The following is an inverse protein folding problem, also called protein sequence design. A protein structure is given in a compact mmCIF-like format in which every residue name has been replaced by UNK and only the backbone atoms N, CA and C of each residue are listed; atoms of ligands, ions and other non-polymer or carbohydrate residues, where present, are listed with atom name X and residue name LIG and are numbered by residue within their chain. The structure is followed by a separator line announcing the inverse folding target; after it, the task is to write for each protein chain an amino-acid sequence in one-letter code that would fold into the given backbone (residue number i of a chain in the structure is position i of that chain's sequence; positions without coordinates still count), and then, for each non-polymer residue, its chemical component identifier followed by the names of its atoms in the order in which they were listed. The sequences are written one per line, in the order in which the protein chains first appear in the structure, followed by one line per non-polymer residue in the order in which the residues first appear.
data_IF_478081062434
#
_entry.id   IF_478081062434
#
_cell.length_a   1.000
_cell.length_b   1.000
_cell.length_c   1.000
_cell.angle_alpha   90.00
_cell.angle_beta   90.00
_cell.angle_gamma   90.00
#
_symmetry.space_group_name_H-M   'P 1'
#
loop_
_entity.id
_entity.type
_entity.pdbx_description
1 polymer ?
#
# COMPACT_ATOMS: atom_id res chain seq x y z
N UNK A 1 3.78 5.92 8.82
CA UNK A 1 2.99 4.92 7.39
C UNK A 1 4.01 5.22 6.06
N UNK A 2 4.94 6.20 6.04
CA UNK A 2 5.64 6.72 4.95
C UNK A 2 5.18 7.10 3.61
N UNK A 3 3.66 7.84 3.67
CA UNK A 3 2.92 7.98 2.89
C UNK A 3 3.41 9.69 1.90
N UNK A 4 3.58 9.29 0.36
CA UNK A 4 4.45 10.34 -0.42
C UNK A 4 3.69 11.14 -0.32
N UNK A 5 3.81 12.72 -0.71
CA UNK A 5 3.21 13.71 -0.58
C UNK A 5 2.02 14.35 -1.09
N UNK A 6 2.13 13.26 -2.57
CA UNK A 6 1.23 13.89 -3.31
C UNK A 6 0.28 12.76 -3.08
N UNK A 7 0.50 11.74 -2.66
CA UNK A 7 -0.59 10.38 -2.10
C UNK A 7 -1.03 11.06 -0.94
N UNK A 8 -0.70 11.77 0.16
CA UNK A 8 -1.18 12.18 1.43
C UNK A 8 -1.57 13.22 0.62
N UNK A 9 -1.91 14.24 -0.22
CA UNK A 9 -2.80 15.27 -0.90
C UNK A 9 -3.86 14.53 -0.94
N UNK A 10 -3.85 13.32 -2.18
CA UNK A 10 -4.47 12.88 -2.66
C UNK A 10 -5.61 11.81 -1.62
N UNK A 11 -5.13 11.12 -0.69
CA UNK A 11 -6.09 10.59 0.06
C UNK A 11 -6.72 11.96 0.96
N UNK A 12 -6.04 13.27 1.67
CA UNK A 12 -6.70 13.97 2.07
C UNK A 12 -8.07 15.13 1.37
N UNK A 13 -7.71 14.81 0.13
CA UNK A 13 -9.28 15.16 -1.15
C UNK A 13 -10.40 13.85 -0.68
N UNK A 14 -9.83 12.63 -0.57
CA UNK A 14 -10.82 11.37 -0.57
C UNK A 14 -11.35 11.52 1.00
N UNK A 15 -11.07 11.96 1.54
CA UNK A 15 -11.73 12.01 3.26
C UNK A 15 -11.81 13.35 3.90
N UNK A 16 -12.20 14.23 2.82
CA UNK A 16 -12.51 15.27 3.07
C UNK A 16 -11.80 15.86 4.41
N UNK A 17 -10.59 16.44 4.89
CA UNK A 17 -9.13 16.34 5.50
C UNK A 17 -9.48 17.60 5.33
N UNK A 18 -9.83 19.22 5.88
CA UNK A 18 -9.54 20.25 5.84
C UNK A 18 -8.74 20.84 5.99
N UNK A 19 -7.72 21.98 5.04
CA UNK A 19 -6.37 22.48 5.48
C UNK A 19 -5.26 21.49 5.33
N UNK A 20 -4.91 20.65 5.06
CA UNK A 20 -4.23 19.65 4.80
C UNK A 20 -3.01 20.39 4.57
N UNK A 21 -1.73 20.04 5.56
CA UNK A 21 -0.48 20.30 5.54
C UNK A 21 0.48 19.05 5.51
N UNK A 22 1.22 18.83 4.53
CA UNK A 22 2.05 17.73 5.17
C UNK A 22 2.95 17.87 6.48
N UNK A 23 3.08 18.37 7.41
CA UNK A 23 3.24 18.73 8.21
C UNK A 23 2.67 17.85 9.46
N UNK A 24 1.01 17.72 8.89
CA UNK A 24 0.19 17.11 9.47
C UNK A 24 0.83 15.32 10.08
N UNK A 25 1.44 14.93 8.93
CA UNK A 25 1.79 13.06 8.75
C UNK A 25 2.92 13.40 10.09
N UNK A 26 3.11 14.50 10.85
CA UNK A 26 4.04 14.09 11.79
C UNK A 26 3.40 13.59 13.45
N UNK A 27 2.36 13.91 13.09
CA UNK A 27 0.96 13.62 13.95
C UNK A 27 1.01 12.22 13.81
N UNK A 28 1.07 11.19 14.86
CA UNK A 28 0.93 9.46 14.48
C UNK A 28 -0.61 9.15 14.22
N UNK A 29 -1.24 9.81 14.68
CA UNK A 29 -2.79 9.41 14.82
C UNK A 29 -3.04 9.80 13.29
N UNK A 30 -3.10 11.03 12.90
CA UNK A 30 -3.28 11.80 11.43
C UNK A 30 -2.70 10.74 10.48
N UNK A 31 -1.01 9.72 10.43
CA UNK A 31 -0.74 9.15 9.83
C UNK A 31 -1.16 8.08 9.31
N UNK A 32 -1.08 7.13 11.11
CA UNK A 32 -1.85 6.21 10.77
C UNK A 32 -3.42 5.49 9.85
N UNK A 33 -4.06 7.21 10.31
CA UNK A 33 -5.44 6.70 9.83
C UNK A 33 -5.44 7.21 8.60
N UNK A 34 -4.32 8.01 7.76
CA UNK A 34 -4.19 7.82 6.28
C UNK A 34 -3.51 6.96 5.53
N UNK A 35 -2.47 6.42 6.23
CA UNK A 35 -2.26 4.83 5.83
C UNK A 35 -3.05 3.64 5.87
N UNK A 36 -3.85 4.07 7.05
CA UNK A 36 -4.98 2.51 6.91
C UNK A 36 -6.14 3.03 6.26
N UNK A 37 -6.70 4.07 5.55
CA UNK A 37 -7.55 4.68 4.53
C UNK A 37 -6.99 4.16 3.18
N UNK A 38 -5.58 4.72 2.98
CA UNK A 38 -4.78 3.62 1.89
C UNK A 38 -4.72 3.03 1.31
N UNK A 39 -4.37 2.02 2.72
CA UNK A 39 -4.20 0.12 2.50
C UNK A 39 -6.00 -0.27 2.22
N UNK A 40 -7.10 0.29 3.07
CA UNK A 40 -8.15 0.01 2.57
C UNK A 40 -9.01 0.43 1.19
N UNK A 41 -7.85 1.63 0.68
CA UNK A 41 -8.71 1.95 -0.76
C UNK A 41 -7.70 0.76 -1.77
N UNK A 42 -6.47 0.65 -1.98
CA UNK A 42 -5.89 -0.17 -2.52
C UNK A 42 -6.78 -1.88 -2.24
N UNK A 43 -6.85 -2.27 -0.93
CA UNK A 43 -7.76 -3.68 -0.96
C UNK A 43 -8.82 -3.56 -2.01
N UNK A 44 -9.86 -2.57 -1.77
CA UNK A 44 -10.52 -2.34 -2.96
C UNK A 44 -10.71 -2.52 -4.38
N UNK A 45 -9.46 -1.50 -4.24
CA UNK A 45 -8.73 -1.56 -6.25
C UNK A 45 -8.33 -3.07 -6.42
N UNK A 46 -7.54 -3.73 -5.79
CA UNK A 46 -6.99 -4.76 -6.08
C UNK A 46 -7.57 -6.30 -5.34
N UNK A 47 -9.24 -5.77 -5.22
CA UNK A 47 -10.02 -7.40 -4.79
C UNK A 47 -9.48 -8.22 -3.60
N UNK A 48 -8.66 -7.71 -2.84
CA UNK A 48 -8.10 -8.12 -1.87
C UNK A 48 -6.72 -9.04 -1.63
N UNK A 49 -6.38 -8.85 -3.21
CA UNK A 49 -5.07 -9.58 -3.40
C UNK A 49 -3.86 -8.59 -2.85
N UNK A 50 -3.56 -8.97 -1.70
CA UNK A 50 -2.14 -8.53 -0.82
C UNK A 50 -1.10 -8.19 -1.45
N UNK A 51 -0.77 -9.02 -2.54
CA UNK A 51 0.43 -8.76 -2.83
C UNK A 51 0.74 -7.40 -3.73
N UNK A 52 -0.35 -7.45 -4.68
CA UNK A 52 -0.48 -6.40 -5.80
C UNK A 52 -0.78 -5.15 -4.42
N UNK A 53 -1.50 -5.06 -3.47
CA UNK A 53 -2.19 -4.14 -2.58
C UNK A 53 -0.50 -3.74 -2.07
N UNK A 54 0.19 -4.68 -1.59
CA UNK A 54 1.63 -3.92 -0.64
C UNK A 54 2.59 -3.61 -2.11
N UNK A 55 2.61 -3.90 -3.11
CA UNK A 55 3.13 -3.81 -3.91
C UNK A 55 2.89 -2.60 -4.37
N UNK A 56 1.48 -1.98 -4.38
CA UNK A 56 0.99 -0.84 -5.14
C UNK A 56 1.50 0.31 -3.87
N UNK A 57 1.33 -0.57 -2.67
CA UNK A 57 1.50 0.85 -1.54
C UNK A 57 3.04 1.64 -1.61
N UNK A 58 3.98 0.58 -1.34
CA UNK A 58 5.40 1.02 -1.71
C UNK A 58 6.01 1.60 -3.18
N UNK A 59 5.52 0.25 -3.82
CA UNK A 59 6.13 1.05 -5.77
C UNK A 59 4.67 1.54 -6.38
N UNK A 60 3.67 2.12 -6.12
CA UNK A 60 3.23 2.54 -6.19
C UNK A 60 2.13 2.55 -7.28
N UNK A 61 0.49 2.87 -7.23
CA UNK A 61 -0.56 2.27 -7.34
C UNK A 61 -0.46 2.37 -9.38
N UNK A 62 0.01 3.18 -10.17
CA UNK A 62 0.11 3.76 -11.41
C UNK A 62 1.14 2.50 -11.71
N UNK A 63 1.63 1.91 -11.28
CA UNK A 63 2.94 1.07 -11.57
C UNK A 63 2.53 0.11 -11.73
N UNK A 64 1.68 -0.59 -10.49
CA UNK A 64 1.17 -2.01 -10.22
C UNK A 64 0.24 -1.98 -11.77
N UNK A 65 -0.27 -0.74 -12.41
CA UNK A 65 -1.59 -1.15 -13.05
C UNK A 65 -0.37 -1.39 -14.28
N UNK A 66 0.38 -0.58 -14.79
CA UNK A 66 1.18 -0.85 -15.66
C UNK A 66 1.60 -2.08 -15.77
N UNK A 67 1.99 -2.81 -14.78
CA UNK A 67 2.69 -4.09 -14.79
C UNK A 67 1.55 -5.00 -15.12
N UNK A 68 0.51 -4.89 -14.59
CA UNK A 68 -0.46 -5.85 -14.82
C UNK A 68 -1.04 -5.50 -16.34
N UNK A 69 -1.03 -4.74 -16.88
CA UNK A 69 -1.63 -4.63 -18.21
C UNK A 69 -0.62 -5.17 -19.07
N UNK A 70 0.72 -5.36 -18.76
CA UNK A 70 1.84 -5.23 -19.83
C UNK A 70 2.57 -6.75 -19.74
N UNK A 71 2.37 -7.32 -18.70
CA UNK A 71 2.63 -8.76 -18.36
C UNK A 71 1.29 -9.86 -18.33
N UNK A 72 0.53 -9.40 -18.40
CA UNK A 72 -1.26 -9.78 -18.44
C UNK A 72 -1.41 -10.45 -16.57
N UNK A 73 -1.06 -9.76 -15.58
CA UNK A 73 -1.26 -9.82 -14.44
C UNK A 73 -3.01 -9.98 -13.68
N UNK A 74 -3.17 -11.26 -13.56
CA UNK A 74 -4.96 -10.60 -12.93
C UNK A 74 -4.60 -10.38 -11.68
N UNK A 75 -5.98 -10.32 -10.79
CA UNK A 75 -6.37 -9.79 -9.16
C UNK A 75 -5.88 -11.28 -8.77
N UNK A 76 -5.44 -12.32 -9.41
CA UNK A 76 -5.04 -14.02 -8.32
C UNK A 76 -3.87 -13.78 -8.73
N UNK A 77 -2.95 -12.51 -8.98
CA UNK A 77 -2.06 -12.99 -9.20
C UNK A 77 -0.75 -13.14 -8.13
N UNK A 78 0.33 -14.07 -7.78
CA UNK A 78 1.19 -14.83 -6.76
C UNK A 78 2.42 -14.27 -6.52
N UNK A 79 3.01 -13.96 -8.21
CA UNK A 79 4.51 -14.45 -7.97
C UNK A 79 5.34 -13.15 -7.90
N UNK A 80 5.48 -13.30 -6.63
CA UNK A 80 6.83 -11.96 -6.03
C UNK A 80 7.81 -11.42 -6.87
N UNK A 81 8.50 -12.58 -7.51
CA UNK A 81 9.43 -12.89 -7.91
C UNK A 81 9.37 -11.96 -9.13
N UNK A 82 8.18 -12.01 -9.80
CA UNK A 82 7.86 -11.11 -11.07
C UNK A 82 7.53 -9.62 -10.79
N UNK A 83 8.23 -8.81 -9.80
CA UNK A 83 7.81 -7.28 -9.68
C UNK A 83 8.85 -6.96 -9.94
N UNK A 84 8.81 -5.77 -10.85
CA UNK A 84 9.92 -5.63 -11.58
C UNK A 84 11.08 -4.80 -10.53
N UNK A 85 10.33 -3.96 -9.64
CA UNK A 85 11.64 -3.30 -8.64
C UNK A 85 11.74 -4.00 -7.82
N UNK A 86 13.19 -4.25 -7.49
CA UNK A 86 13.76 -5.20 -6.50
C UNK A 86 13.39 -4.76 -5.13
N UNK A 87 13.31 -3.06 -4.77
CA UNK A 87 13.00 -2.91 -3.57
C UNK A 87 11.57 -3.04 -3.45
N UNK A 88 10.60 -3.21 -4.07
CA UNK A 88 9.02 -3.53 -4.11
C UNK A 88 8.85 -5.10 -3.54
N UNK A 89 9.75 -5.76 -4.33
CA UNK A 89 10.04 -7.13 -4.57
C UNK A 89 10.12 -7.38 -2.81
N UNK A 90 11.33 -6.53 -2.44
CA UNK A 90 11.96 -6.85 -1.13
C UNK A 90 10.94 -6.84 -0.23
N UNK A 91 10.19 -5.37 -0.34
CA UNK A 91 8.95 -4.88 0.70
C UNK A 91 7.68 -5.73 0.87
N UNK A 92 7.63 -6.49 -0.08
CA UNK A 92 6.16 -7.52 0.08
C UNK A 92 6.45 -8.34 0.94
N UNK A 93 7.70 -8.76 0.46
CA UNK A 93 8.31 -10.21 1.43
C UNK A 93 8.50 -10.00 2.84
N UNK A 94 9.31 -8.95 3.35
CA UNK A 94 9.63 -7.92 4.57
C UNK A 94 8.03 -8.14 5.04
N UNK A 95 7.14 -7.86 4.66
CA UNK A 95 5.70 -7.10 5.25
C UNK A 95 4.55 -8.33 5.49
N UNK A 96 4.80 -8.99 4.39
CA UNK A 96 4.49 -10.66 4.98
C UNK A 96 4.44 -11.52 6.02
N UNK A 97 6.16 -11.56 5.72
CA UNK A 97 6.92 -12.29 7.08
C UNK A 97 6.38 -11.37 8.37
N UNK A 98 7.03 -9.92 8.58
CA UNK A 98 5.96 -9.21 9.84
C UNK A 98 4.96 -9.29 10.31
N UNK A 99 3.96 -9.25 9.47
CA UNK A 99 2.73 -9.90 9.11
C UNK A 99 1.98 -11.19 9.79
N UNK A 100 3.50 -12.19 9.42
CA UNK A 100 2.78 -13.73 10.26
C UNK A 100 3.06 -13.46 11.28
N UNK A 101 4.28 -12.84 11.93
CA UNK A 101 4.50 -12.97 12.96
C UNK A 101 4.00 -12.09 14.15
N UNK A 102 3.50 -10.54 13.56
CA UNK A 102 2.30 -9.98 13.91
C UNK A 102 1.01 -10.93 14.54
N UNK A 103 0.86 -11.68 13.59
CA UNK A 103 -0.57 -12.77 14.03
C UNK A 103 0.23 -13.91 15.03
N UNK A 104 0.89 -14.08 15.08
CA UNK A 104 1.68 -15.13 16.44
C UNK A 104 1.55 -14.96 17.56
N UNK A 105 2.21 -13.71 17.07
CA UNK A 105 2.01 -12.47 18.74
C UNK A 105 0.71 -12.11 19.21
N UNK A 106 -0.11 -12.21 18.25
CA UNK A 106 -1.51 -11.30 18.89
C UNK A 106 -2.62 -12.40 18.76
N UNK A 107 -2.50 -13.39 18.47
CA UNK A 107 -3.19 -14.59 18.40
C UNK A 107 -4.65 -14.25 17.41
N UNK A 108 -4.61 -13.31 16.06
CA UNK A 108 -5.27 -13.04 15.64
C UNK A 108 -5.35 -13.11 14.18
#
# INVERSE_FOLDING_TARGET
MQLMPETAQWIASQIEYPDFKLSDLEDPEVNIRFGTWYLQSLKKEFKGNEILMLAAYNGGRGNVKQWMQRYGWGMDFRDIDQIPFRETKEYVGKVLHSKQRYQDLYGR
#
